data_IF_045903888815
#
_entry.id   IF_045903888815
#
_cell.length_a   1.000
_cell.length_b   1.000
_cell.length_c   1.000
_cell.angle_alpha   90.00
_cell.angle_beta   90.00
_cell.angle_gamma   90.00
#
_symmetry.space_group_name_H-M   'P 1'
#
loop_
_entity.id
_entity.type
_entity.pdbx_description
1 polymer ?
#
# COMPACT_ATOMS: atom_id res chain seq x y z
N UNK A 1 13.14 36.10 20.78
CA UNK A 1 13.25 34.50 20.70
C UNK A 1 12.16 34.03 20.48
N UNK A 2 10.69 34.14 20.97
CA UNK A 2 9.39 33.37 20.90
C UNK A 2 9.03 33.43 19.31
N UNK A 3 9.09 34.36 18.82
CA UNK A 3 8.87 34.31 17.32
C UNK A 3 9.42 33.13 16.76
N UNK A 4 10.64 32.84 16.76
CA UNK A 4 11.91 31.98 15.93
C UNK A 4 11.07 30.29 16.89
N UNK A 5 10.51 30.07 17.61
CA UNK A 5 10.49 29.30 18.31
C UNK A 5 8.62 28.88 17.71
N UNK A 6 7.78 29.49 17.52
CA UNK A 6 6.53 29.83 16.95
C UNK A 6 6.35 28.85 15.57
N UNK A 7 7.83 29.24 14.68
CA UNK A 7 8.05 29.27 13.27
C UNK A 7 8.48 27.73 13.00
N UNK A 8 9.41 27.49 13.81
CA UNK A 8 9.79 26.03 13.86
C UNK A 8 8.65 25.12 14.49
N UNK A 9 7.67 25.25 15.53
CA UNK A 9 6.93 24.60 15.62
C UNK A 9 6.06 24.16 14.25
N UNK A 10 5.53 25.24 13.63
CA UNK A 10 4.50 25.07 12.48
C UNK A 10 5.44 24.60 11.42
N UNK A 11 6.67 24.17 11.23
CA UNK A 11 7.29 24.07 10.23
C UNK A 11 7.27 21.84 10.52
N UNK A 12 7.63 22.08 11.63
CA UNK A 12 7.55 20.42 12.10
C UNK A 12 6.27 19.99 12.05
N UNK A 13 5.34 20.73 12.12
CA UNK A 13 3.69 20.30 12.14
C UNK A 13 3.32 19.71 10.84
N UNK A 14 3.68 20.81 10.31
CA UNK A 14 3.97 20.79 8.60
C UNK A 14 4.47 19.61 8.09
N UNK A 15 6.12 18.64 8.60
CA UNK A 15 6.31 17.94 7.51
C UNK A 15 6.08 17.00 7.86
N UNK A 16 5.21 16.73 9.34
CA UNK A 16 4.94 15.64 10.08
C UNK A 16 3.48 14.73 9.13
N UNK A 17 2.38 16.70 9.19
CA UNK A 17 1.18 16.12 8.13
C UNK A 17 1.77 15.29 6.67
N UNK A 18 2.87 16.12 6.28
CA UNK A 18 2.78 15.93 4.74
C UNK A 18 3.88 14.58 4.47
N UNK A 19 3.97 13.71 6.09
CA UNK A 19 4.71 12.49 5.70
C UNK A 19 3.71 11.61 6.07
N UNK A 20 2.34 12.24 6.78
CA UNK A 20 1.29 11.02 7.27
C UNK A 20 0.22 11.15 6.05
N UNK A 21 0.68 12.11 5.03
CA UNK A 21 -0.39 12.38 3.87
C UNK A 21 0.18 11.40 2.89
N UNK A 22 1.43 10.72 2.76
CA UNK A 22 2.05 9.65 2.10
C UNK A 22 2.02 8.53 2.53
N UNK A 23 1.17 8.15 3.53
CA UNK A 23 0.90 6.53 3.84
C UNK A 23 -0.25 6.32 3.16
N UNK A 24 0.16 5.25 2.03
CA UNK A 24 -1.07 5.04 1.28
C UNK A 24 -2.11 4.32 2.04
N UNK A 25 -3.54 4.86 2.03
CA UNK A 25 -4.24 4.16 2.48
C UNK A 25 -4.66 2.52 2.44
N UNK A 26 -4.89 1.85 2.64
CA UNK A 26 -5.57 0.31 2.88
C UNK A 26 -6.18 0.03 1.72
N UNK A 27 -6.89 0.88 0.95
CA UNK A 27 -7.67 0.20 -0.12
C UNK A 27 -6.69 0.61 -1.30
N UNK A 28 -5.67 1.34 -0.98
CA UNK A 28 -4.74 1.94 -2.37
C UNK A 28 -3.49 0.50 -2.40
N UNK A 29 -3.12 0.09 -1.31
CA UNK A 29 -2.37 -0.65 -1.38
C UNK A 29 -2.98 -1.49 -1.68
N UNK A 30 -4.23 -2.59 -1.60
CA UNK A 30 -4.92 -3.40 -1.99
C UNK A 30 -5.07 -2.99 -3.62
N UNK A 31 -5.29 -1.89 -3.81
CA UNK A 31 -5.65 -2.25 -5.01
C UNK A 31 -3.65 -2.32 -5.90
N UNK A 32 -3.17 -1.21 -5.23
CA UNK A 32 -1.92 -1.64 -6.13
C UNK A 32 -1.20 -3.06 -5.83
N UNK A 33 -1.43 -3.72 -5.05
CA UNK A 33 -1.10 -5.33 -4.82
C UNK A 33 -2.03 -5.98 -6.08
N UNK A 34 -3.17 -5.81 -6.00
CA UNK A 34 -4.11 -6.34 -7.50
C UNK A 34 -3.36 -6.32 -8.69
N UNK A 35 -2.97 -4.98 -9.14
CA UNK A 35 -2.37 -4.82 -10.31
C UNK A 35 -0.89 -5.15 -10.41
N UNK A 36 -0.36 -5.67 -9.45
CA UNK A 36 1.06 -6.37 -9.82
C UNK A 36 1.07 -7.73 -9.57
N UNK A 37 -0.71 -8.25 -9.24
CA UNK A 37 -0.25 -10.00 -9.67
C UNK A 37 -0.15 -10.18 -10.90
N UNK A 38 0.81 -11.27 -11.33
CA UNK A 38 1.16 -12.03 -12.34
C UNK A 38 1.68 -13.53 -12.67
N UNK A 39 1.77 -14.09 -13.73
CA UNK A 39 2.11 -15.37 -13.83
C UNK A 39 3.12 -15.93 -12.74
N UNK A 40 3.87 -14.84 -12.09
CA UNK A 40 5.18 -15.57 -11.58
C UNK A 40 4.95 -15.26 -10.08
N UNK A 41 3.78 -14.98 -10.05
CA UNK A 41 2.94 -14.40 -8.54
C UNK A 41 2.87 -15.70 -7.79
N UNK A 42 3.37 -16.16 -6.21
CA UNK A 42 2.85 -17.10 -5.91
C UNK A 42 2.75 -16.89 -4.54
N UNK A 43 2.27 -18.44 -3.17
CA UNK A 43 2.05 -18.20 -2.12
C UNK A 43 3.41 -17.67 -1.63
N UNK A 44 4.58 -17.97 -1.86
CA UNK A 44 5.90 -17.72 -1.52
C UNK A 44 6.94 -16.88 -2.92
N UNK A 45 5.68 -16.00 -3.41
CA UNK A 45 6.85 -15.72 -4.13
C UNK A 45 6.00 -14.40 -4.68
N UNK A 46 5.99 -13.42 -3.30
CA UNK A 46 5.20 -12.41 -3.43
C UNK A 46 5.59 -10.77 -4.47
N UNK A 47 4.95 -9.67 -4.73
CA UNK A 47 5.67 -8.97 -4.97
C UNK A 47 5.58 -7.69 -3.97
N UNK A 48 6.03 -6.75 -3.89
CA UNK A 48 6.99 -6.13 -2.26
C UNK A 48 5.84 -5.26 -2.45
N UNK A 49 4.88 -4.87 -3.33
CA UNK A 49 3.63 -3.87 -2.88
C UNK A 49 2.80 -4.49 -2.28
N UNK A 50 2.82 -5.97 -2.41
CA UNK A 50 1.70 -6.77 -1.85
C UNK A 50 2.64 -6.68 -0.26
N UNK A 51 3.26 -6.54 0.41
CA UNK A 51 3.97 -7.28 1.35
C UNK A 51 3.43 -6.76 3.12
N UNK A 52 2.68 -5.09 2.16
CA UNK A 52 1.61 -4.61 3.67
C UNK A 52 0.29 -5.20 3.96
N UNK A 53 -0.17 -6.71 1.92
CA UNK A 53 -1.33 -6.18 2.89
C UNK A 53 -1.08 -8.31 3.28
N UNK A 54 -2.24 -8.00 3.99
CA UNK A 54 -2.48 -9.44 5.09
C UNK A 54 -2.22 -10.46 4.11
N UNK A 55 -1.79 -11.74 4.88
CA UNK A 55 -1.54 -12.60 4.37
C UNK A 55 -2.99 -13.54 3.45
N UNK A 56 -3.95 -13.56 4.36
CA UNK A 56 -5.37 -14.10 4.24
C UNK A 56 -6.19 -13.15 2.96
N UNK A 57 -5.96 -11.69 3.11
CA UNK A 57 -6.28 -10.60 1.61
C UNK A 57 -5.14 -11.20 0.31
N UNK A 58 -3.90 -11.52 0.56
CA UNK A 58 -3.29 -12.11 -0.40
C UNK A 58 -3.75 -13.06 -1.43
N UNK A 59 -4.43 -14.45 -0.63
CA UNK A 59 -4.66 -15.71 -0.96
C UNK A 59 -5.96 -15.40 -1.57
N UNK A 60 -7.10 -14.44 -1.18
CA UNK A 60 -7.99 -14.02 -1.96
C UNK A 60 -7.65 -13.41 -3.53
N UNK A 61 -6.86 -12.15 -3.36
CA UNK A 61 -6.10 -11.91 -4.48
C UNK A 61 -5.70 -12.66 -5.45
N UNK A 62 -5.07 -13.72 -4.96
CA UNK A 62 -3.89 -14.44 -6.04
C UNK A 62 -4.94 -15.07 -6.58
N UNK A 63 -6.15 -16.05 -6.23
CA UNK A 63 -7.55 -16.97 -6.34
C UNK A 63 -8.29 -16.41 -7.67
N UNK A 64 -8.59 -15.13 -7.45
CA UNK A 64 -9.04 -14.21 -8.21
C UNK A 64 -8.64 -13.92 -9.55
N UNK A 65 -7.35 -13.40 -9.40
CA UNK A 65 -6.38 -13.59 -10.76
C UNK A 65 -6.24 -14.69 -11.63
N UNK A 66 -5.95 -15.86 -10.64
CA UNK A 66 -5.89 -17.25 -11.12
C UNK A 66 -7.56 -17.64 -11.75
N UNK A 67 -8.47 -17.05 -11.68
CA UNK A 67 -10.13 -17.24 -11.91
C UNK A 67 -9.89 -16.60 -13.15
N UNK A 68 -9.73 -15.40 -13.31
CA UNK A 68 -9.79 -14.42 -14.58
C UNK A 68 -9.05 -15.08 -15.68
N UNK A 69 -7.89 -15.66 -15.39
CA UNK A 69 -6.72 -16.14 -16.12
C UNK A 69 -7.34 -17.20 -16.98
N UNK A 70 -8.23 -18.00 -15.77
CA UNK A 70 -8.94 -19.21 -16.63
C UNK A 70 -10.42 -18.99 -17.41
N UNK A 71 -10.25 -17.26 -17.71
CA UNK A 71 -11.61 -16.72 -17.77
C UNK A 71 -12.74 -16.86 -17.07
N UNK A 72 -12.85 -17.12 -15.97
CA UNK A 72 -14.19 -17.30 -14.78
C UNK A 72 -14.15 -15.69 -14.28
N UNK A 73 -14.52 -14.85 -14.81
CA UNK A 73 -14.77 -13.37 -14.30
C UNK A 73 -15.98 -13.21 -13.83
#
# INVERSE_FOLDING_TARGET
MRIRIGVVVLAVVLLIAAFISNIPSEAETEAACRRALDNTSTWTNRPDVCLDVSAETYRTFLLMYELREEGLD
#
